data_IF_250929447733
#
_entry.id   IF_250929447733
#
_cell.length_a   1.000
_cell.length_b   1.000
_cell.length_c   1.000
_cell.angle_alpha   90.00
_cell.angle_beta   90.00
_cell.angle_gamma   90.00
#
_symmetry.space_group_name_H-M   'P 1'
#
loop_
_entity.id
_entity.type
_entity.pdbx_description
1 polymer ?
#
# COMPACT_ATOMS: atom_id res chain seq x y z
N UNK A 1 -2.27 4.17 -2.75
CA UNK A 1 -1.07 4.56 -3.15
C UNK A 1 -1.23 5.60 -4.38
N UNK A 2 -1.19 4.63 -5.66
CA UNK A 2 -1.26 5.42 -6.54
C UNK A 2 -1.98 6.89 -6.72
N UNK A 3 -3.30 6.70 -6.31
CA UNK A 3 -4.12 8.11 -6.26
C UNK A 3 -3.30 8.65 -5.20
N UNK A 4 -2.72 8.87 -4.24
CA UNK A 4 -2.07 9.33 -3.63
C UNK A 4 -1.09 10.39 -4.46
N UNK A 5 -0.03 9.27 -4.46
CA UNK A 5 1.40 9.79 -5.10
C UNK A 5 0.85 10.24 -6.84
N UNK A 6 -0.37 10.57 -7.28
CA UNK A 6 -0.52 10.83 -8.54
C UNK A 6 -0.37 12.39 -8.68
N UNK A 7 -1.29 13.01 -7.64
CA UNK A 7 -0.91 14.46 -7.38
C UNK A 7 0.55 15.25 -7.69
N UNK A 8 1.64 14.45 -6.86
CA UNK A 8 2.83 14.67 -6.56
C UNK A 8 3.85 14.38 -7.82
N UNK A 9 3.41 13.03 -8.42
CA UNK A 9 3.63 12.35 -9.72
C UNK A 9 4.01 13.78 -11.28
N UNK A 10 2.24 14.54 -11.10
CA UNK A 10 2.00 15.25 -12.14
C UNK A 10 3.27 16.78 -11.63
N UNK A 11 2.69 16.91 -10.33
CA UNK A 11 3.32 18.09 -10.16
C UNK A 11 4.86 18.20 -9.98
N UNK A 12 5.99 16.98 -10.34
CA UNK A 12 7.23 17.20 -10.07
C UNK A 12 7.71 16.95 -11.43
N UNK A 13 6.90 16.41 -12.79
CA UNK A 13 5.92 16.67 -14.33
C UNK A 13 6.55 17.69 -14.99
N UNK A 14 5.78 18.79 -13.92
CA UNK A 14 5.99 20.33 -14.30
C UNK A 14 7.30 21.04 -14.89
N UNK A 15 7.49 21.55 -15.80
CA UNK A 15 8.64 22.36 -15.38
C UNK A 15 8.79 24.06 -14.66
N UNK A 16 7.75 23.97 -14.99
CA UNK A 16 7.47 25.32 -13.96
C UNK A 16 6.89 25.70 -12.88
N UNK A 17 7.24 24.29 -12.07
CA UNK A 17 6.92 24.19 -10.72
C UNK A 17 8.35 25.23 -9.30
N UNK A 18 6.66 25.35 -8.81
CA UNK A 18 7.23 26.46 -7.28
C UNK A 18 8.12 25.10 -6.30
N UNK A 19 9.47 25.23 -5.76
CA UNK A 19 10.21 24.35 -5.12
C UNK A 19 9.57 24.43 -3.92
N UNK A 20 8.88 25.19 -3.31
CA UNK A 20 8.57 25.56 -2.29
C UNK A 20 7.27 24.59 -2.01
N UNK A 21 6.03 25.15 -3.17
CA UNK A 21 5.06 24.04 -3.59
C UNK A 21 4.95 22.96 -3.78
N UNK A 22 6.01 22.24 -4.09
CA UNK A 22 6.63 20.84 -4.41
C UNK A 22 6.78 20.20 -3.09
N UNK A 23 7.84 20.60 -2.67
CA UNK A 23 8.06 20.41 -0.68
C UNK A 23 7.01 19.97 -0.23
N UNK A 24 6.08 20.95 -0.23
CA UNK A 24 4.48 20.90 0.64
C UNK A 24 3.73 19.90 0.11
N UNK A 25 3.60 19.50 -1.49
CA UNK A 25 3.21 17.85 -1.75
C UNK A 25 3.93 17.18 -1.55
N UNK A 26 5.86 17.00 -1.58
CA UNK A 26 5.83 15.83 -0.82
C UNK A 26 5.75 15.56 0.78
N UNK A 27 5.65 16.64 1.43
CA UNK A 27 5.25 16.56 2.98
C UNK A 27 3.90 16.10 2.68
N UNK A 28 2.64 16.10 2.27
CA UNK A 28 1.10 16.21 2.07
C UNK A 28 1.33 14.66 1.55
N UNK A 29 2.38 14.47 0.20
CA UNK A 29 1.91 12.88 -0.04
C UNK A 29 2.43 12.08 1.08
N UNK A 30 3.81 12.36 1.85
CA UNK A 30 3.77 11.12 2.78
C UNK A 30 3.38 11.07 4.16
N UNK A 31 2.58 12.30 4.52
CA UNK A 31 1.54 12.00 5.28
C UNK A 31 0.07 11.43 5.31
N UNK A 32 -0.07 11.55 4.25
CA UNK A 32 -1.42 10.93 3.32
C UNK A 32 -0.82 9.19 3.14
N UNK A 33 0.28 8.37 2.93
CA UNK A 33 0.66 7.64 2.47
C UNK A 33 1.12 6.99 3.90
N UNK A 34 1.39 7.71 5.50
CA UNK A 34 1.27 6.98 7.01
C UNK A 34 -0.24 6.68 7.13
N UNK A 35 -0.94 7.71 6.74
CA UNK A 35 -2.49 7.43 7.30
C UNK A 35 -3.00 6.63 6.39
N UNK A 36 -2.85 6.41 5.35
CA UNK A 36 -3.12 4.94 4.53
C UNK A 36 -2.87 3.44 5.10
N UNK A 37 -1.42 4.06 5.71
CA UNK A 37 -0.45 2.74 6.18
C UNK A 37 -1.28 1.90 7.51
N UNK A 38 -1.64 3.48 8.30
CA UNK A 38 -2.07 2.75 9.59
C UNK A 38 -3.47 2.49 9.73
N UNK A 39 -4.46 3.08 9.30
CA UNK A 39 -6.17 3.02 9.40
C UNK A 39 -6.87 2.51 7.82
N UNK A 40 -5.92 2.81 6.71
CA UNK A 40 -6.99 2.36 5.35
C UNK A 40 -7.26 1.13 4.75
N UNK A 41 -6.09 0.22 6.12
CA UNK A 41 -6.42 -1.28 5.47
C UNK A 41 -7.83 -1.72 5.83
N UNK A 42 -8.34 -2.12 6.22
CA UNK A 42 -9.63 -2.75 7.01
C UNK A 42 -10.89 -1.91 5.76
N UNK A 43 -10.63 -0.76 5.18
CA UNK A 43 -11.23 0.03 4.22
C UNK A 43 -11.13 -0.53 2.93
N UNK A 44 -9.96 -0.87 2.55
CA UNK A 44 -9.82 -1.19 1.31
C UNK A 44 -10.05 -2.48 1.06
N UNK A 45 -9.75 -3.57 2.21
CA UNK A 45 -10.20 -4.87 2.06
C UNK A 45 -11.53 -5.22 1.99
N UNK A 46 -12.44 -3.95 2.73
CA UNK A 46 -14.05 -3.82 2.54
C UNK A 46 -14.43 -3.32 0.99
N UNK A 47 -13.84 -2.87 0.56
CA UNK A 47 -13.90 -2.10 -0.96
C UNK A 47 -13.57 -3.27 -2.01
N UNK A 48 -12.69 -3.82 -1.47
CA UNK A 48 -11.78 -5.15 -2.46
C UNK A 48 -12.87 -6.12 -2.77
N UNK A 49 -13.57 -7.06 -1.36
CA UNK A 49 -14.18 -7.69 -1.25
C UNK A 49 -15.76 -7.30 -1.76
N UNK A 50 -16.24 -6.24 -1.75
CA UNK A 50 -17.22 -5.61 -2.67
C UNK A 50 -17.43 -5.66 -3.74
N UNK A 51 -15.80 -5.26 -4.38
CA UNK A 51 -15.50 -6.14 -5.93
C UNK A 51 -15.61 -7.30 -5.90
N UNK A 52 -15.35 -7.59 -5.34
CA UNK A 52 -14.85 -9.44 -5.50
C UNK A 52 -16.13 -10.19 -5.73
N UNK A 53 -17.20 -9.59 -4.29
CA UNK A 53 -18.62 -10.38 -4.49
C UNK A 53 -19.03 -10.00 -5.75
N UNK A 54 -19.22 -8.90 -6.30
CA UNK A 54 -20.14 -8.08 -7.36
C UNK A 54 -19.85 -8.62 -8.95
N UNK A 55 -18.48 -9.62 -8.69
CA UNK A 55 -18.19 -10.03 -10.29
C UNK A 55 -17.91 -11.58 -9.98
N UNK A 56 -18.62 -12.28 -8.98
CA UNK A 56 -19.02 -13.86 -8.14
C UNK A 56 -16.90 -14.20 -8.42
N UNK A 57 -15.99 -13.05 -7.67
CA UNK A 57 -14.79 -13.31 -7.41
C UNK A 57 -14.38 -14.40 -6.32
N UNK A 58 -14.38 -15.56 -5.57
CA UNK A 58 -14.38 -16.04 -4.42
C UNK A 58 -13.48 -14.87 -3.70
N UNK A 59 -13.54 -14.41 -2.66
CA UNK A 59 -12.66 -13.94 -1.26
C UNK A 59 -12.26 -15.04 -0.33
N UNK A 60 -10.28 -15.03 -0.14
CA UNK A 60 -10.24 -15.77 0.90
C UNK A 60 -10.18 -15.63 2.13
N UNK A 61 -11.02 -16.21 3.10
CA UNK A 61 -10.91 -16.11 4.30
C UNK A 61 -9.45 -15.62 5.24
N UNK A 62 -9.72 -14.35 5.79
CA UNK A 62 -8.44 -13.93 6.38
C UNK A 62 -7.66 -14.83 7.42
N UNK A 63 -8.43 -15.29 8.07
CA UNK A 63 -7.68 -16.15 9.50
C UNK A 63 -7.57 -17.55 9.15
N UNK A 64 -7.88 -18.14 7.68
CA UNK A 64 -7.16 -19.59 6.77
C UNK A 64 -5.44 -19.49 6.96
N UNK A 65 -5.06 -20.28 7.13
CA UNK A 65 -3.18 -20.15 6.60
C UNK A 65 -3.37 -19.80 5.38
N UNK A 66 -2.14 -19.06 5.45
CA UNK A 66 -1.83 -18.77 3.52
C UNK A 66 -0.78 -19.87 3.30
N UNK A 67 -1.19 -20.57 2.22
CA UNK A 67 -0.53 -21.52 1.47
C UNK A 67 -0.22 -21.17 0.26
N UNK A 68 1.46 -21.11 0.43
CA UNK A 68 2.29 -20.73 -0.57
C UNK A 68 2.16 -21.44 -1.76
N UNK A 69 1.42 -20.86 -2.68
CA UNK A 69 1.20 -22.18 -4.08
C UNK A 69 2.63 -23.11 -4.76
N UNK A 70 2.74 -24.05 -4.73
CA UNK A 70 3.64 -24.58 -5.59
C UNK A 70 4.68 -25.31 -4.43
N UNK A 71 4.95 -24.64 -3.01
CA UNK A 71 5.64 -25.29 -2.34
C UNK A 71 5.40 -26.15 -0.73
N UNK A 72 5.83 -27.04 -0.47
CA UNK A 72 6.10 -27.84 0.42
C UNK A 72 5.24 -27.17 1.80
N UNK A 73 4.43 -27.63 2.48
CA UNK A 73 4.42 -27.16 4.08
C UNK A 73 5.13 -27.67 4.82
N UNK A 74 6.07 -28.66 4.65
CA UNK A 74 6.88 -28.89 5.62
C UNK A 74 7.94 -27.79 6.36
N UNK A 75 7.68 -27.69 7.43
CA UNK A 75 8.33 -26.52 8.55
C UNK A 75 8.42 -24.97 7.71
N UNK A 76 7.05 -25.01 6.99
CA UNK A 76 6.78 -23.71 6.60
C UNK A 76 6.25 -22.90 7.85
N UNK A 77 6.70 -22.24 8.33
CA UNK A 77 5.64 -20.67 9.38
C UNK A 77 4.08 -20.82 9.04
N UNK A 78 3.16 -20.81 10.04
CA UNK A 78 1.64 -21.25 10.20
C UNK A 78 1.42 -19.49 9.75
N UNK A 79 0.91 -18.81 8.35
CA UNK A 79 1.12 -17.59 8.59
C UNK A 79 -0.44 -17.43 8.15
N UNK A 80 -1.32 -16.27 8.66
CA UNK A 80 -2.78 -16.12 8.04
C UNK A 80 -2.79 -15.42 7.13
N UNK A 81 -3.97 -15.69 6.23
CA UNK A 81 -3.60 -14.77 4.44
C UNK A 81 -4.10 -13.05 5.10
N UNK A 82 -4.65 -12.87 6.29
CA UNK A 82 -4.23 -11.54 6.86
C UNK A 82 -3.35 -10.90 7.15
N UNK A 83 -1.96 -12.08 7.56
CA UNK A 83 -0.25 -11.71 8.16
C UNK A 83 0.10 -11.19 6.44
N UNK A 84 -0.48 -11.97 5.56
CA UNK A 84 0.22 -11.94 4.06
C UNK A 84 -0.24 -10.77 3.39
N UNK A 85 -1.51 -10.42 3.35
CA UNK A 85 -2.05 -9.26 2.73
C UNK A 85 -1.46 -7.89 3.70
N UNK A 86 -1.98 -7.80 4.92
CA UNK A 86 -1.51 -6.86 5.57
C UNK A 86 -0.16 -6.12 6.01
N UNK A 87 0.53 -7.37 6.19
CA UNK A 87 2.23 -6.88 6.48
C UNK A 87 3.18 -6.93 5.33
N UNK A 88 3.43 -8.24 4.23
CA UNK A 88 3.92 -8.42 3.52
C UNK A 88 3.81 -7.71 2.48
N UNK A 89 2.42 -7.39 2.38
CA UNK A 89 2.41 -6.81 0.31
C UNK A 89 1.66 -5.20 1.15
N UNK A 90 0.70 -4.95 2.04
CA UNK A 90 0.24 -3.46 2.02
C UNK A 90 1.41 -2.85 2.76
N UNK A 91 1.55 -2.92 4.11
CA UNK A 91 2.47 -2.47 4.65
C UNK A 91 3.77 -1.95 4.17
N UNK A 92 4.21 -3.24 3.52
CA UNK A 92 5.70 -3.13 2.90
C UNK A 92 5.54 -2.56 1.66
N UNK A 93 4.59 -2.47 0.65
CA UNK A 93 4.86 -1.60 -0.29
C UNK A 93 4.64 0.15 0.39
N UNK A 94 3.87 0.80 1.23
CA UNK A 94 3.71 1.85 1.22
C UNK A 94 5.39 2.32 1.93
N UNK A 95 5.71 1.69 3.44
CA UNK A 95 7.14 1.49 3.70
C UNK A 95 8.03 1.46 2.88
N UNK A 96 7.80 0.94 1.67
CA UNK A 96 9.12 0.84 0.42
C UNK A 96 8.93 2.90 -0.36
N UNK A 97 7.46 2.96 -0.56
CA UNK A 97 7.15 4.32 -1.04
C UNK A 97 7.73 5.39 0.01
N UNK A 98 7.55 5.43 1.11
CA UNK A 98 7.91 6.37 1.97
C UNK A 98 9.64 6.37 2.47
N UNK A 99 10.28 5.57 2.22
CA UNK A 99 11.18 5.29 1.92
C UNK A 99 12.07 5.89 1.43
N UNK A 100 11.58 5.70 -0.11
CA UNK A 100 12.04 6.45 -1.17
C UNK A 100 12.13 7.76 -1.49
N UNK A 101 10.82 8.24 -0.72
CA UNK A 101 10.29 9.66 -0.64
C UNK A 101 11.29 10.25 0.64
N UNK A 102 11.66 9.91 1.39
CA UNK A 102 12.39 10.37 2.55
C UNK A 102 13.97 10.65 1.84
N UNK A 103 14.43 8.94 1.40
CA UNK A 103 15.70 9.16 0.96
C UNK A 103 16.11 10.01 -0.32
N UNK A 104 15.20 10.44 -1.03
CA UNK A 104 15.00 11.53 -2.34
C UNK A 104 15.01 13.03 -1.78
N UNK A 105 13.94 13.50 -0.91
CA UNK A 105 13.79 14.44 -0.25
C UNK A 105 14.01 14.58 0.93
N UNK A 106 15.02 14.53 1.37
CA UNK A 106 15.48 15.08 2.58
C UNK A 106 15.37 16.37 3.10
N UNK A 107 14.82 16.80 4.09
CA UNK A 107 14.67 18.00 4.41
C UNK A 107 16.41 18.18 4.92
#
# INVERSE_FOLDING_TARGET
ILGITNTLSLALQKKDQDIVSAMNLVKTCKENLQLMRDNEFEELVEQASSFCYKHDIIVPTMDEEYVIPGRSRRNAPMKTNYHRYRVEIFIHVIDGQLAELNDRFNE
#
